data_IF_861047798433
#
_entry.id   IF_861047798433
#
_cell.length_a   1.000
_cell.length_b   1.000
_cell.length_c   1.000
_cell.angle_alpha   90.00
_cell.angle_beta   90.00
_cell.angle_gamma   90.00
#
_symmetry.space_group_name_H-M   'P 1'
#
loop_
_entity.id
_entity.type
_entity.pdbx_description
1 polymer ?
2 non-polymer ?
3 water ?
#
# COMPACT_ATOMS: atom_id res chain seq x y z
N UNK A 11 -16.81 1.20 -26.84
CA UNK A 11 -16.54 1.74 -25.49
C UNK A 11 -15.30 2.62 -25.57
N UNK A 12 -15.39 3.73 -26.31
CA UNK A 12 -14.26 4.65 -26.43
C UNK A 12 -14.41 5.72 -25.34
N UNK A 13 -13.36 6.58 -25.13
CA UNK A 13 -13.46 7.62 -24.09
C UNK A 13 -14.57 8.70 -24.32
N UNK A 14 -14.69 9.16 -25.57
CA UNK A 14 -15.67 10.19 -25.86
C UNK A 14 -14.97 11.54 -25.83
N UNK A 15 -13.63 11.49 -25.89
CA UNK A 15 -12.74 12.66 -25.93
C UNK A 15 -12.08 12.61 -27.33
N UNK A 16 -12.41 11.54 -28.05
CA UNK A 16 -11.95 11.23 -29.42
C UNK A 16 -12.25 12.33 -30.43
N UNK A 17 -13.11 13.28 -30.04
CA UNK A 17 -13.49 14.36 -30.94
C UNK A 17 -12.44 15.48 -30.87
N UNK A 18 -12.00 15.82 -29.65
CA UNK A 18 -11.00 16.87 -29.42
C UNK A 18 -9.91 16.80 -30.52
N UNK A 19 -9.61 17.94 -31.20
CA UNK A 19 -8.55 17.84 -32.24
C UNK A 19 -7.20 17.40 -31.67
N UNK A 20 -6.38 16.81 -32.52
CA UNK A 20 -5.12 16.34 -32.04
C UNK A 20 -4.92 14.92 -32.52
N UNK A 21 -4.23 14.15 -31.70
CA UNK A 21 -3.92 12.77 -32.04
C UNK A 21 -4.37 11.83 -30.94
N UNK A 22 -4.87 10.69 -31.39
CA UNK A 22 -5.30 9.66 -30.49
C UNK A 22 -4.83 8.36 -31.10
N UNK A 23 -4.16 7.62 -30.25
CA UNK A 23 -3.61 6.34 -30.61
C UNK A 23 -4.02 5.39 -29.54
N UNK A 24 -4.50 4.24 -29.95
CA UNK A 24 -4.90 3.27 -28.97
C UNK A 24 -4.23 1.98 -29.39
N UNK A 25 -3.66 1.28 -28.45
CA UNK A 25 -3.05 0.02 -28.79
C UNK A 25 -4.20 -0.91 -28.52
N UNK A 26 -4.73 -1.65 -29.50
CA UNK A 26 -5.84 -2.59 -29.24
C UNK A 26 -5.29 -3.72 -28.34
N UNK A 27 -5.64 -3.63 -27.05
CA UNK A 27 -5.16 -4.56 -26.04
C UNK A 27 -5.64 -5.87 -26.48
N UNK A 28 -6.83 -6.23 -25.99
CA UNK A 28 -7.41 -7.50 -26.41
C UNK A 28 -8.58 -7.09 -27.27
N UNK A 29 -9.66 -6.78 -26.58
CA UNK A 29 -10.90 -6.41 -27.20
C UNK A 29 -11.11 -4.94 -26.94
N UNK A 30 -10.38 -4.44 -25.96
CA UNK A 30 -10.52 -3.06 -25.60
C UNK A 30 -9.39 -2.21 -26.14
N UNK A 31 -9.71 -0.98 -26.59
CA UNK A 31 -8.72 -0.05 -27.13
C UNK A 31 -8.17 0.71 -25.91
N UNK A 32 -6.83 0.71 -25.80
CA UNK A 32 -6.04 1.38 -24.73
C UNK A 32 -5.28 2.59 -25.33
N UNK A 33 -5.48 3.82 -24.76
CA UNK A 33 -4.82 5.02 -25.26
C UNK A 33 -3.42 5.04 -24.74
N UNK A 34 -2.48 5.30 -25.65
CA UNK A 34 -1.06 5.29 -25.32
C UNK A 34 -0.60 6.60 -24.68
N UNK A 35 0.01 6.46 -23.51
CA UNK A 35 0.52 7.59 -22.75
C UNK A 35 1.18 8.52 -23.78
N UNK A 36 0.82 9.81 -23.79
CA UNK A 36 1.37 10.76 -24.76
C UNK A 36 2.88 10.62 -25.08
N UNK A 37 3.67 10.14 -24.12
CA UNK A 37 5.09 9.94 -24.32
C UNK A 37 5.31 8.74 -25.23
N UNK A 38 4.72 7.62 -24.82
CA UNK A 38 4.80 6.37 -25.56
C UNK A 38 4.35 6.47 -27.01
N UNK A 39 3.59 7.50 -27.36
CA UNK A 39 3.13 7.51 -28.74
C UNK A 39 4.38 7.40 -29.59
N UNK A 40 4.29 6.86 -30.80
CA UNK A 40 5.48 6.77 -31.64
C UNK A 40 6.25 5.48 -31.56
N UNK A 41 5.84 4.67 -30.59
CA UNK A 41 6.41 3.36 -30.41
C UNK A 41 5.22 2.40 -30.36
N UNK A 42 5.32 1.38 -31.18
CA UNK A 42 4.29 0.39 -31.32
C UNK A 42 4.81 -1.01 -31.05
N UNK A 43 4.27 -1.71 -30.03
CA UNK A 43 4.68 -3.09 -29.75
C UNK A 43 4.20 -3.71 -31.06
N UNK A 44 4.99 -4.55 -31.71
CA UNK A 44 4.62 -5.14 -32.99
C UNK A 44 3.75 -6.40 -32.91
N UNK A 45 3.30 -6.77 -31.72
CA UNK A 45 2.49 -7.97 -31.58
C UNK A 45 1.03 -7.59 -31.49
N UNK A 46 0.80 -6.28 -31.41
CA UNK A 46 -0.51 -5.70 -31.31
C UNK A 46 -0.83 -4.83 -32.54
N UNK A 47 -2.09 -4.40 -32.64
CA UNK A 47 -2.57 -3.54 -33.72
C UNK A 47 -3.04 -2.28 -32.99
N UNK A 48 -2.93 -1.14 -33.65
CA UNK A 48 -3.29 0.08 -32.95
C UNK A 48 -4.29 0.89 -33.75
N UNK A 49 -4.82 1.93 -33.14
CA UNK A 49 -5.72 2.78 -33.85
C UNK A 49 -5.23 4.16 -33.55
N UNK A 50 -5.03 4.93 -34.59
CA UNK A 50 -4.56 6.28 -34.44
C UNK A 50 -5.44 7.20 -35.23
N UNK A 51 -5.84 8.25 -34.53
CA UNK A 51 -6.73 9.18 -35.13
C UNK A 51 -6.26 10.60 -34.96
N UNK A 52 -6.13 11.29 -36.09
CA UNK A 52 -5.71 12.69 -36.12
C UNK A 52 -6.80 13.50 -36.81
N UNK A 53 -7.26 14.57 -36.17
CA UNK A 53 -8.25 15.43 -36.78
C UNK A 53 -7.95 16.89 -36.52
N UNK A 54 -7.93 17.69 -37.60
CA UNK A 54 -7.65 19.12 -37.49
C UNK A 54 -8.82 19.97 -36.98
N UNK A 55 -8.53 21.18 -36.44
CA UNK A 55 -9.65 22.02 -35.93
C UNK A 55 -10.67 22.49 -37.01
N UNK A 56 -10.41 22.14 -38.29
CA UNK A 56 -11.32 22.45 -39.43
C UNK A 56 -11.03 21.43 -40.51
N UNK A 57 -9.80 20.87 -40.46
CA UNK A 57 -9.30 19.84 -41.38
C UNK A 57 -10.14 18.52 -41.25
N UNK A 58 -9.95 17.59 -42.20
CA UNK A 58 -10.63 16.27 -42.18
C UNK A 58 -10.18 15.43 -40.95
N UNK A 59 -10.51 14.15 -40.97
CA UNK A 59 -10.08 13.28 -39.89
C UNK A 59 -9.84 11.95 -40.56
N UNK A 60 -8.64 11.43 -40.32
CA UNK A 60 -8.21 10.15 -40.85
C UNK A 60 -8.02 9.26 -39.61
N UNK A 61 -8.55 8.05 -39.69
CA UNK A 61 -8.40 7.10 -38.62
C UNK A 61 -7.72 5.93 -39.27
N UNK A 62 -6.46 5.76 -38.94
CA UNK A 62 -5.74 4.65 -39.50
C UNK A 62 -5.66 3.64 -38.44
N UNK A 63 -5.51 2.41 -38.92
CA UNK A 63 -5.40 1.28 -38.06
C UNK A 63 -4.00 0.71 -38.31
N UNK A 64 -3.18 0.67 -37.27
CA UNK A 64 -1.83 0.17 -37.41
C UNK A 64 -1.74 -1.26 -37.03
N UNK A 65 -1.28 -2.04 -37.98
CA UNK A 65 -1.13 -3.45 -37.70
C UNK A 65 0.29 -3.96 -37.69
N UNK A 66 0.70 -4.40 -36.50
CA UNK A 66 2.02 -4.95 -36.28
C UNK A 66 2.35 -6.16 -37.15
N UNK A 67 3.64 -6.36 -37.38
CA UNK A 67 4.08 -7.48 -38.19
C UNK A 67 3.78 -8.77 -37.49
N UNK A 68 3.87 -8.72 -36.16
CA UNK A 68 3.61 -9.89 -35.34
C UNK A 68 2.21 -9.79 -34.73
N UNK A 69 1.41 -8.92 -35.32
CA UNK A 69 0.05 -8.74 -34.87
C UNK A 69 -0.77 -9.80 -35.55
N UNK A 70 -1.59 -10.46 -34.74
CA UNK A 70 -2.44 -11.54 -35.18
C UNK A 70 -3.29 -11.24 -36.43
N UNK A 71 -3.35 -12.25 -37.31
CA UNK A 71 -4.10 -12.18 -38.57
C UNK A 71 -5.54 -11.80 -38.26
N UNK A 72 -5.90 -12.10 -37.00
CA UNK A 72 -7.20 -11.88 -36.38
C UNK A 72 -7.14 -10.61 -35.56
N UNK A 73 -6.18 -10.50 -34.63
CA UNK A 73 -6.02 -9.30 -33.77
C UNK A 73 -6.28 -8.06 -34.63
N UNK A 74 -6.04 -8.25 -35.93
CA UNK A 74 -6.23 -7.25 -36.98
C UNK A 74 -7.70 -7.01 -37.12
N UNK A 75 -8.44 -8.06 -37.49
CA UNK A 75 -9.89 -7.92 -37.61
C UNK A 75 -10.50 -7.26 -36.37
N UNK A 76 -10.19 -7.82 -35.22
CA UNK A 76 -10.65 -7.27 -33.98
C UNK A 76 -10.46 -5.76 -34.09
N UNK A 77 -9.23 -5.30 -34.26
CA UNK A 77 -8.94 -3.88 -34.37
C UNK A 77 -9.75 -3.11 -35.45
N UNK A 78 -9.83 -3.68 -36.66
CA UNK A 78 -10.55 -3.07 -37.79
C UNK A 78 -11.98 -2.86 -37.39
N UNK A 79 -12.55 -3.90 -36.80
CA UNK A 79 -13.90 -3.83 -36.32
C UNK A 79 -14.00 -2.58 -35.42
N UNK A 80 -13.14 -2.51 -34.42
CA UNK A 80 -13.10 -1.40 -33.48
C UNK A 80 -12.95 -0.09 -34.25
N UNK A 81 -12.27 -0.15 -35.37
CA UNK A 81 -12.11 1.04 -36.17
C UNK A 81 -13.56 1.41 -36.46
N UNK A 82 -14.32 0.49 -37.05
CA UNK A 82 -15.74 0.71 -37.36
C UNK A 82 -16.50 1.32 -36.20
N UNK A 83 -16.67 0.59 -35.12
CA UNK A 83 -17.38 1.16 -34.00
C UNK A 83 -16.94 2.62 -33.83
N UNK A 84 -15.69 2.95 -34.09
CA UNK A 84 -15.29 4.33 -33.92
C UNK A 84 -15.65 5.22 -35.11
N UNK A 85 -15.54 4.68 -36.33
CA UNK A 85 -15.89 5.42 -37.54
C UNK A 85 -17.26 6.00 -37.26
N UNK A 86 -18.09 5.19 -36.60
CA UNK A 86 -19.47 5.52 -36.24
C UNK A 86 -19.70 6.56 -35.12
N UNK A 87 -18.95 6.55 -33.99
CA UNK A 87 -19.16 7.57 -32.92
C UNK A 87 -18.80 8.91 -33.54
N UNK A 88 -18.41 8.87 -34.81
CA UNK A 88 -18.01 10.04 -35.59
C UNK A 88 -18.78 9.88 -36.89
N UNK A 89 -19.37 8.69 -37.02
CA UNK A 89 -20.15 8.32 -38.18
C UNK A 89 -19.42 8.48 -39.50
N UNK A 90 -19.18 7.36 -40.20
CA UNK A 90 -18.52 7.30 -41.53
C UNK A 90 -17.51 8.37 -41.92
N UNK A 91 -17.57 9.49 -41.17
CA UNK A 91 -16.74 10.72 -41.22
C UNK A 91 -15.21 10.48 -41.32
N UNK A 92 -14.64 9.76 -40.32
CA UNK A 92 -13.19 9.52 -40.39
C UNK A 92 -12.78 8.75 -41.63
N UNK A 93 -11.58 9.02 -42.11
CA UNK A 93 -11.08 8.30 -43.27
C UNK A 93 -10.32 7.05 -42.83
N UNK A 94 -10.49 5.97 -43.57
CA UNK A 94 -9.84 4.77 -43.15
C UNK A 94 -8.72 4.33 -44.02
N UNK A 95 -7.61 4.03 -43.33
CA UNK A 95 -6.37 3.56 -43.93
C UNK A 95 -5.86 2.38 -43.13
N UNK A 96 -5.34 1.41 -43.86
CA UNK A 96 -4.76 0.22 -43.28
C UNK A 96 -3.21 0.44 -43.37
N UNK A 97 -2.56 0.58 -42.19
CA UNK A 97 -1.11 0.76 -42.09
C UNK A 97 -0.50 -0.53 -41.52
N UNK A 98 0.39 -1.11 -42.33
CA UNK A 98 1.11 -2.35 -41.98
C UNK A 98 2.51 -1.89 -41.59
N UNK A 99 3.08 -2.51 -40.56
CA UNK A 99 4.40 -2.11 -40.13
C UNK A 99 5.45 -2.45 -41.19
N UNK A 100 6.36 -1.53 -41.45
CA UNK A 100 7.39 -1.83 -42.45
C UNK A 100 7.06 -1.24 -43.80
N UNK A 101 5.84 -0.71 -43.91
CA UNK A 101 5.36 -0.07 -45.12
C UNK A 101 4.18 0.84 -44.78
N UNK A 102 4.37 1.72 -43.77
CA UNK A 102 3.32 2.66 -43.36
C UNK A 102 3.04 3.71 -44.43
N UNK A 103 2.15 4.63 -44.12
CA UNK A 103 1.74 5.68 -45.07
C UNK A 103 2.49 6.99 -44.92
N UNK A 104 2.93 7.53 -46.05
CA UNK A 104 3.68 8.78 -46.07
C UNK A 104 2.90 9.81 -45.27
N UNK A 105 1.68 9.44 -44.93
CA UNK A 105 0.83 10.29 -44.14
C UNK A 105 0.92 9.82 -42.70
N UNK A 106 0.86 8.50 -42.50
CA UNK A 106 0.93 7.93 -41.15
C UNK A 106 2.18 8.47 -40.49
N UNK A 107 3.28 8.44 -41.23
CA UNK A 107 4.53 8.94 -40.71
C UNK A 107 4.41 10.42 -40.30
N UNK A 108 3.58 11.18 -41.01
CA UNK A 108 3.35 12.61 -40.72
C UNK A 108 2.96 12.88 -39.28
N UNK A 109 2.49 11.86 -38.58
CA UNK A 109 2.04 12.10 -37.22
C UNK A 109 3.20 11.98 -36.23
N UNK A 110 4.30 11.45 -36.76
CA UNK A 110 5.50 11.20 -35.96
C UNK A 110 6.81 11.85 -36.40
N UNK A 111 7.24 12.86 -35.62
CA UNK A 111 8.47 13.67 -35.81
C UNK A 111 9.72 12.79 -36.01
N UNK A 112 10.44 12.60 -34.91
CA UNK A 112 11.62 11.79 -34.87
C UNK A 112 11.48 10.49 -35.69
N UNK A 113 10.38 9.75 -35.53
CA UNK A 113 10.25 8.51 -36.29
C UNK A 113 9.58 7.43 -35.48
N UNK A 114 9.47 6.25 -36.09
CA UNK A 114 8.81 5.11 -35.48
C UNK A 114 9.76 4.22 -34.75
N UNK A 115 9.30 3.60 -33.69
CA UNK A 115 10.13 2.70 -32.99
C UNK A 115 9.30 1.48 -32.80
N UNK A 116 9.44 0.54 -33.72
CA UNK A 116 8.75 -0.72 -33.62
C UNK A 116 9.44 -1.58 -32.60
N UNK A 117 8.75 -2.02 -31.57
CA UNK A 117 9.34 -2.93 -30.59
C UNK A 117 8.92 -4.41 -30.78
N UNK A 118 9.46 -5.35 -30.04
CA UNK A 118 9.05 -6.72 -30.25
C UNK A 118 9.30 -7.56 -29.05
N UNK A 119 8.48 -8.56 -28.81
CA UNK A 119 8.68 -9.36 -27.62
C UNK A 119 9.03 -8.44 -26.44
N UNK A 120 9.74 -8.98 -25.44
CA UNK A 120 10.11 -8.14 -24.33
C UNK A 120 8.94 -7.90 -23.40
N UNK A 121 8.99 -6.86 -22.56
CA UNK A 121 7.87 -6.64 -21.65
C UNK A 121 7.26 -5.24 -21.75
N UNK A 122 5.98 -5.13 -21.42
CA UNK A 122 5.26 -3.85 -21.44
C UNK A 122 6.15 -2.73 -20.84
N UNK A 123 5.93 -1.48 -21.23
CA UNK A 123 6.74 -0.39 -20.70
C UNK A 123 6.41 -0.22 -19.23
N UNK A 124 7.12 0.67 -18.54
CA UNK A 124 6.84 0.89 -17.12
C UNK A 124 6.76 -0.37 -16.29
N UNK A 125 7.20 -1.47 -16.87
CA UNK A 125 7.23 -2.78 -16.23
C UNK A 125 8.15 -2.71 -15.01
N UNK A 126 7.59 -2.93 -13.81
CA UNK A 126 8.35 -2.90 -12.55
C UNK A 126 8.62 -4.32 -11.99
N UNK A 127 9.52 -4.45 -11.02
CA UNK A 127 9.84 -5.75 -10.47
C UNK A 127 9.39 -5.73 -9.03
N UNK A 128 8.13 -6.06 -8.82
CA UNK A 128 7.60 -6.08 -7.47
C UNK A 128 8.36 -7.08 -6.56
N UNK A 129 8.96 -6.52 -5.50
CA UNK A 129 9.78 -7.24 -4.50
C UNK A 129 9.10 -7.44 -3.10
N UNK A 130 8.25 -8.49 -2.91
CA UNK A 130 7.63 -8.63 -1.57
C UNK A 130 8.69 -8.45 -0.50
N UNK A 131 8.54 -7.39 0.27
CA UNK A 131 9.48 -7.02 1.30
C UNK A 131 8.80 -7.21 2.66
N UNK A 132 9.02 -8.34 3.33
CA UNK A 132 8.34 -8.57 4.61
C UNK A 132 8.47 -7.42 5.63
N UNK A 133 7.51 -7.38 6.53
CA UNK A 133 7.49 -6.36 7.54
C UNK A 133 7.47 -7.01 8.89
N UNK A 134 8.06 -6.33 9.86
CA UNK A 134 8.12 -6.84 11.21
C UNK A 134 7.07 -6.20 12.02
N UNK A 135 6.21 -7.03 12.56
CA UNK A 135 5.19 -6.47 13.40
C UNK A 135 5.71 -6.66 14.82
N UNK A 136 5.78 -5.52 15.49
CA UNK A 136 6.22 -5.43 16.85
C UNK A 136 4.90 -5.55 17.54
N UNK A 137 4.82 -6.53 18.43
CA UNK A 137 3.60 -6.76 19.19
C UNK A 137 3.91 -6.94 20.66
N UNK A 138 2.93 -6.58 21.49
CA UNK A 138 3.11 -6.74 22.92
C UNK A 138 1.93 -7.51 23.48
N UNK A 139 2.18 -8.60 24.20
CA UNK A 139 1.05 -9.33 24.81
C UNK A 139 1.15 -9.22 26.32
N UNK A 140 0.01 -9.18 26.98
CA UNK A 140 -0.02 -9.10 28.41
C UNK A 140 -0.38 -10.47 28.92
N UNK A 141 0.61 -11.27 29.28
CA UNK A 141 0.35 -12.62 29.78
C UNK A 141 -0.50 -12.63 31.03
N UNK A 142 -1.26 -13.70 31.20
CA UNK A 142 -2.12 -13.80 32.35
C UNK A 142 -2.71 -15.20 32.44
N UNK A 143 -2.70 -15.76 33.65
CA UNK A 143 -3.20 -17.11 33.89
C UNK A 143 -2.41 -17.87 34.96
N UNK A 144 -3.13 -18.35 35.99
CA UNK A 144 -2.50 -19.10 37.08
C UNK A 144 -2.20 -20.51 36.59
N UNK A 145 -3.21 -21.13 35.96
CA UNK A 145 -3.06 -22.50 35.44
C UNK A 145 -2.81 -22.46 33.96
N UNK A 146 -3.79 -21.90 33.27
CA UNK A 146 -3.85 -21.74 31.82
C UNK A 146 -3.19 -20.45 31.33
N UNK A 147 -2.22 -20.59 30.42
CA UNK A 147 -1.49 -19.45 29.90
C UNK A 147 -2.04 -18.79 28.67
N UNK A 148 -2.43 -17.52 28.82
CA UNK A 148 -3.00 -16.76 27.72
C UNK A 148 -2.42 -15.38 27.58
N UNK A 149 -1.62 -15.20 26.55
CA UNK A 149 -1.01 -13.92 26.27
C UNK A 149 -1.88 -13.14 25.27
N UNK A 150 -2.38 -11.98 25.69
CA UNK A 150 -3.23 -11.12 24.88
C UNK A 150 -2.57 -9.91 24.26
N UNK A 151 -2.70 -9.74 22.94
CA UNK A 151 -2.09 -8.57 22.28
C UNK A 151 -2.63 -7.25 22.85
N UNK A 152 -1.71 -6.41 23.28
CA UNK A 152 -2.02 -5.10 23.85
C UNK A 152 -1.36 -4.11 22.92
N UNK A 153 -1.54 -2.83 23.17
CA UNK A 153 -0.83 -1.88 22.34
C UNK A 153 0.61 -1.68 22.90
N UNK A 154 1.59 -1.48 22.02
CA UNK A 154 3.01 -1.22 22.39
C UNK A 154 3.15 0.23 22.91
N UNK A 155 2.63 0.43 24.12
CA UNK A 155 2.56 1.72 24.76
C UNK A 155 2.66 1.44 26.28
N UNK A 156 3.48 2.23 26.99
CA UNK A 156 3.61 2.03 28.44
C UNK A 156 2.21 2.09 29.10
N UNK A 157 1.25 2.79 28.51
CA UNK A 157 -0.10 2.87 29.10
C UNK A 157 -0.67 1.44 29.25
N UNK A 158 0.01 0.46 28.63
CA UNK A 158 -0.41 -0.95 28.65
C UNK A 158 0.10 -1.79 29.84
N UNK A 159 1.32 -1.49 30.29
CA UNK A 159 1.92 -2.21 31.39
C UNK A 159 1.29 -1.86 32.72
N UNK A 160 1.36 -2.84 33.62
CA UNK A 160 0.87 -2.78 34.98
C UNK A 160 2.09 -3.34 35.74
N UNK A 161 2.11 -3.26 37.06
CA UNK A 161 3.29 -3.71 37.84
C UNK A 161 3.25 -5.12 38.42
N UNK A 162 2.03 -5.69 38.44
CA UNK A 162 1.82 -7.02 38.96
C UNK A 162 1.69 -8.09 37.91
N UNK A 163 2.01 -7.75 36.66
CA UNK A 163 1.93 -8.72 35.55
C UNK A 163 3.21 -8.74 34.72
N UNK A 164 3.33 -9.80 33.91
CA UNK A 164 4.43 -9.96 32.96
C UNK A 164 3.90 -9.63 31.55
N UNK A 165 4.81 -9.37 30.62
CA UNK A 165 4.46 -8.97 29.27
C UNK A 165 5.50 -9.52 28.35
N UNK A 166 5.13 -9.74 27.10
CA UNK A 166 6.06 -10.27 26.10
C UNK A 166 6.08 -9.23 25.00
N UNK A 167 7.28 -8.89 24.56
CA UNK A 167 7.46 -7.88 23.53
C UNK A 167 8.17 -8.52 22.38
N UNK A 168 7.39 -8.86 21.37
CA UNK A 168 7.89 -9.48 20.15
C UNK A 168 8.34 -8.33 19.27
N UNK A 169 9.63 -8.05 19.25
CA UNK A 169 10.15 -6.96 18.42
C UNK A 169 10.89 -7.58 17.26
N UNK A 170 10.42 -8.78 16.94
CA UNK A 170 10.97 -9.56 15.85
C UNK A 170 12.24 -10.30 16.17
N UNK A 171 13.38 -9.70 15.81
CA UNK A 171 14.70 -10.27 16.03
C UNK A 171 14.98 -10.51 17.53
N UNK A 172 14.37 -9.69 18.39
CA UNK A 172 14.51 -9.79 19.86
C UNK A 172 13.11 -9.80 20.55
N UNK A 173 12.97 -10.67 21.56
CA UNK A 173 11.75 -10.82 22.34
C UNK A 173 12.02 -10.62 23.80
N UNK A 174 11.09 -10.04 24.55
CA UNK A 174 11.34 -9.78 25.97
C UNK A 174 10.24 -10.20 26.90
N UNK A 175 10.60 -10.75 28.03
CA UNK A 175 9.56 -11.06 28.95
C UNK A 175 9.74 -10.08 30.11
N UNK A 176 9.24 -8.89 29.93
CA UNK A 176 9.33 -7.90 30.96
C UNK A 176 8.48 -8.34 32.15
N UNK A 177 9.00 -8.18 33.38
CA UNK A 177 8.26 -8.65 34.54
C UNK A 177 7.92 -7.65 35.62
N UNK A 178 6.62 -7.44 35.79
CA UNK A 178 6.12 -6.52 36.81
C UNK A 178 6.88 -6.73 38.09
N UNK A 179 7.12 -5.62 38.76
CA UNK A 179 7.83 -5.73 40.00
C UNK A 179 7.02 -6.51 41.01
N UNK A 180 5.72 -6.25 41.06
CA UNK A 180 4.90 -6.90 42.04
C UNK A 180 4.23 -8.21 41.56
N UNK A 181 4.89 -8.86 40.59
CA UNK A 181 4.39 -10.11 40.07
C UNK A 181 5.24 -11.30 40.55
N UNK A 182 4.68 -12.51 40.48
CA UNK A 182 5.35 -13.75 40.93
C UNK A 182 6.51 -14.23 40.17
N UNK A 183 7.19 -15.17 40.78
CA UNK A 183 8.30 -15.77 40.11
C UNK A 183 7.64 -16.78 39.19
N UNK A 184 6.46 -17.29 39.60
CA UNK A 184 5.75 -18.27 38.78
C UNK A 184 5.30 -17.60 37.53
N UNK A 185 4.67 -16.44 37.77
CA UNK A 185 4.12 -15.57 36.74
C UNK A 185 5.25 -15.27 35.76
N UNK A 186 6.47 -15.09 36.27
CA UNK A 186 7.66 -14.80 35.44
C UNK A 186 8.09 -15.95 34.53
N UNK A 187 7.96 -17.17 35.02
CA UNK A 187 8.44 -18.26 34.22
C UNK A 187 7.48 -18.60 33.10
N UNK A 188 6.19 -18.38 33.38
CA UNK A 188 5.15 -18.61 32.38
C UNK A 188 5.53 -17.66 31.23
N UNK A 189 5.74 -16.39 31.55
CA UNK A 189 6.13 -15.41 30.54
C UNK A 189 7.31 -15.92 29.71
N UNK A 190 8.39 -16.26 30.37
CA UNK A 190 9.57 -16.71 29.61
C UNK A 190 9.32 -17.94 28.74
N UNK A 191 8.46 -18.83 29.23
CA UNK A 191 8.12 -20.08 28.54
C UNK A 191 7.38 -19.80 27.25
N UNK A 192 6.33 -19.00 27.38
CA UNK A 192 5.53 -18.60 26.24
C UNK A 192 6.42 -17.93 25.17
N UNK A 193 7.17 -16.94 25.62
CA UNK A 193 8.03 -16.17 24.74
C UNK A 193 9.18 -16.96 24.24
N UNK A 194 9.52 -17.96 24.99
CA UNK A 194 10.60 -18.78 24.55
C UNK A 194 10.06 -19.56 23.33
N UNK A 195 8.76 -19.89 23.36
CA UNK A 195 8.11 -20.60 22.25
C UNK A 195 8.18 -19.67 21.06
N UNK A 196 7.51 -18.53 21.18
CA UNK A 196 7.48 -17.52 20.13
C UNK A 196 8.79 -17.48 19.30
N UNK A 197 9.95 -17.72 19.91
CA UNK A 197 11.23 -17.66 19.19
C UNK A 197 11.56 -19.00 18.58
N UNK A 198 11.23 -20.02 19.36
CA UNK A 198 11.46 -21.38 18.95
C UNK A 198 10.60 -21.69 17.71
N UNK A 199 9.28 -21.61 17.81
CA UNK A 199 8.41 -21.92 16.66
C UNK A 199 8.25 -20.84 15.60
N UNK A 200 7.53 -19.77 15.93
CA UNK A 200 7.26 -18.63 15.04
C UNK A 200 8.49 -17.99 14.39
N UNK A 201 9.58 -17.97 15.14
CA UNK A 201 10.85 -17.42 14.69
C UNK A 201 11.69 -18.62 14.14
N UNK A 202 11.17 -19.82 14.37
CA UNK A 202 11.78 -21.10 13.96
C UNK A 202 13.16 -21.23 14.61
N UNK A 203 13.42 -20.42 15.64
CA UNK A 203 14.70 -20.49 16.32
C UNK A 203 15.57 -19.24 16.32
N UNK A 204 15.71 -18.57 15.18
CA UNK A 204 16.56 -17.37 15.08
C UNK A 204 15.95 -16.07 15.60
N UNK A 205 16.23 -15.75 16.85
CA UNK A 205 15.72 -14.55 17.51
C UNK A 205 16.15 -14.70 18.97
N UNK A 206 16.66 -13.63 19.57
CA UNK A 206 17.09 -13.67 20.98
C UNK A 206 15.94 -13.40 21.98
N UNK A 207 15.99 -14.05 23.14
CA UNK A 207 14.98 -13.83 24.19
C UNK A 207 15.75 -13.24 25.40
N UNK A 208 15.12 -12.42 26.26
CA UNK A 208 15.83 -11.86 27.42
C UNK A 208 14.79 -11.53 28.44
N UNK A 209 14.89 -12.13 29.63
CA UNK A 209 13.89 -11.80 30.64
C UNK A 209 14.30 -10.48 31.20
N UNK A 210 13.29 -9.65 31.36
CA UNK A 210 13.45 -8.31 31.82
C UNK A 210 12.65 -8.05 33.11
N UNK A 211 13.31 -7.38 34.04
CA UNK A 211 12.70 -7.06 35.31
C UNK A 211 12.31 -5.60 35.25
N UNK A 212 11.11 -5.35 35.73
CA UNK A 212 10.63 -4.01 35.74
C UNK A 212 11.78 -3.09 36.18
N UNK A 213 11.94 -1.95 35.57
CA UNK A 213 13.03 -1.11 36.00
C UNK A 213 14.25 -1.22 35.15
N UNK A 214 14.71 -2.43 34.95
CA UNK A 214 15.95 -2.64 34.20
C UNK A 214 15.83 -2.71 32.72
N UNK A 215 14.80 -2.10 32.17
CA UNK A 215 14.56 -2.18 30.75
C UNK A 215 15.75 -1.87 29.85
N UNK A 216 16.07 -2.76 28.90
CA UNK A 216 17.19 -2.56 27.96
C UNK A 216 16.90 -1.43 27.00
N UNK A 217 17.92 -0.92 26.31
CA UNK A 217 17.75 0.19 25.38
C UNK A 217 16.54 0.00 24.47
N UNK A 218 16.61 -1.06 23.66
CA UNK A 218 15.57 -1.44 22.73
C UNK A 218 14.18 -1.22 23.32
N UNK A 219 13.93 -1.74 24.51
CA UNK A 219 12.61 -1.55 25.09
C UNK A 219 12.25 -0.04 25.10
N UNK A 220 13.20 0.80 25.48
CA UNK A 220 12.96 2.22 25.56
C UNK A 220 12.96 2.89 24.21
N UNK A 221 13.66 2.27 23.26
CA UNK A 221 13.75 2.75 21.87
C UNK A 221 12.42 2.59 21.09
N UNK A 222 11.53 1.78 21.64
CA UNK A 222 10.27 1.52 21.00
C UNK A 222 9.18 2.18 21.78
N UNK A 223 9.19 1.99 23.10
CA UNK A 223 8.18 2.54 24.05
C UNK A 223 8.49 3.97 24.47
N UNK A 224 9.75 4.37 24.39
CA UNK A 224 10.06 5.73 24.77
C UNK A 224 10.48 5.78 26.21
N UNK A 225 10.32 6.92 26.88
CA UNK A 225 10.69 7.15 28.27
C UNK A 225 9.73 6.46 29.22
N UNK A 226 10.25 5.56 30.04
CA UNK A 226 9.38 4.85 30.92
C UNK A 226 8.89 5.74 32.03
N UNK A 227 7.55 5.89 32.20
CA UNK A 227 6.98 6.71 33.27
C UNK A 227 6.60 5.75 34.38
N UNK A 228 5.73 6.19 35.27
CA UNK A 228 5.31 5.33 36.36
C UNK A 228 4.24 4.37 35.85
N UNK A 229 4.06 3.23 36.51
CA UNK A 229 3.06 2.26 36.07
C UNK A 229 1.98 2.01 37.14
N UNK A 230 0.84 1.46 36.75
CA UNK A 230 -0.21 1.25 37.71
C UNK A 230 -0.14 -0.09 38.39
N UNK A 231 -0.99 -0.28 39.38
CA UNK A 231 -1.08 -1.54 40.12
C UNK A 231 -2.00 -2.47 39.31
N UNK A 232 -3.29 -2.12 39.19
CA UNK A 232 -4.18 -2.97 38.39
C UNK A 232 -5.72 -3.00 38.41
N UNK A 233 -6.41 -2.39 39.39
CA UNK A 233 -7.90 -2.48 39.43
C UNK A 233 -8.82 -1.20 39.24
N UNK A 234 -10.00 -1.39 38.52
CA UNK A 234 -11.09 -0.43 38.17
C UNK A 234 -12.47 -0.45 38.99
N UNK A 245 -17.73 0.08 23.02
CA UNK A 245 -17.22 -0.29 21.65
C UNK A 245 -16.76 0.91 20.78
N UNK A 246 -15.43 0.99 20.54
CA UNK A 246 -14.75 2.03 19.73
C UNK A 246 -13.45 1.42 19.18
N UNK A 247 -13.62 0.50 18.23
CA UNK A 247 -12.54 -0.26 17.56
C UNK A 247 -11.32 0.55 17.11
N UNK A 248 -11.47 1.86 16.94
CA UNK A 248 -10.37 2.71 16.49
C UNK A 248 -9.02 2.23 17.09
N UNK A 249 -8.01 2.05 16.22
CA UNK A 249 -6.65 1.60 16.62
C UNK A 249 -5.55 2.35 15.82
N UNK A 250 -4.58 2.92 16.56
CA UNK A 250 -3.46 3.68 15.99
C UNK A 250 -2.18 2.85 15.84
N UNK A 251 -1.66 2.75 14.62
CA UNK A 251 -0.47 1.96 14.34
C UNK A 251 0.52 2.88 13.68
N UNK A 252 1.79 2.49 13.72
CA UNK A 252 2.88 3.28 13.15
C UNK A 252 3.72 2.48 12.22
N UNK A 253 4.12 3.14 11.15
CA UNK A 253 4.93 2.55 10.11
C UNK A 253 6.18 3.37 9.95
N UNK A 254 7.34 2.73 10.18
CA UNK A 254 8.65 3.37 10.08
C UNK A 254 9.73 2.31 9.79
N UNK A 255 10.69 2.70 8.98
CA UNK A 255 11.80 1.82 8.65
C UNK A 255 12.99 2.41 9.38
N UNK A 256 12.70 3.42 10.19
CA UNK A 256 13.74 4.07 10.95
C UNK A 256 14.79 3.06 11.44
N UNK A 257 14.32 1.96 12.01
CA UNK A 257 15.19 0.92 12.55
C UNK A 257 15.95 0.18 11.46
N UNK A 258 16.12 0.80 10.30
CA UNK A 258 16.81 0.15 9.19
C UNK A 258 15.96 -0.97 8.61
N UNK A 259 14.79 -1.13 9.21
CA UNK A 259 13.84 -2.17 8.83
C UNK A 259 12.38 -1.70 9.02
N UNK A 260 11.48 -2.08 8.12
CA UNK A 260 10.08 -1.68 8.19
C UNK A 260 9.28 -2.42 9.23
N UNK A 261 8.84 -1.69 10.23
CA UNK A 261 8.10 -2.34 11.28
C UNK A 261 6.72 -1.74 11.30
N UNK A 262 5.79 -2.53 11.79
CA UNK A 262 4.46 -2.04 11.98
C UNK A 262 4.32 -2.18 13.48
N UNK A 263 3.83 -1.14 14.14
CA UNK A 263 3.65 -1.22 15.57
C UNK A 263 2.33 -0.61 15.98
N UNK A 264 1.57 -1.32 16.80
CA UNK A 264 0.30 -0.78 17.26
C UNK A 264 0.47 0.15 18.44
N UNK A 265 0.83 1.39 18.18
CA UNK A 265 1.00 2.36 19.25
C UNK A 265 -0.20 2.64 20.17
N UNK A 266 -1.44 2.44 19.73
CA UNK A 266 -2.55 2.69 20.70
C UNK A 266 -3.85 2.02 20.28
N UNK A 267 -4.71 1.69 21.24
CA UNK A 267 -5.97 1.04 20.94
C UNK A 267 -7.23 1.50 21.69
N UNK A 268 -7.09 2.52 22.55
CA UNK A 268 -8.25 3.10 23.27
C UNK A 268 -8.58 4.25 22.36
N UNK A 269 -9.77 4.86 22.43
CA UNK A 269 -10.04 5.93 21.49
C UNK A 269 -9.44 7.34 21.68
N UNK A 270 -9.68 8.01 22.83
CA UNK A 270 -9.01 9.35 22.86
C UNK A 270 -7.45 9.18 22.76
N UNK A 271 -6.92 9.20 21.53
CA UNK A 271 -5.49 9.02 21.25
C UNK A 271 -4.62 10.15 21.69
N UNK A 272 -3.52 9.85 22.37
CA UNK A 272 -2.64 10.94 22.79
C UNK A 272 -1.89 11.45 21.58
N UNK A 273 -2.01 12.74 21.29
CA UNK A 273 -1.36 13.38 20.15
C UNK A 273 0.15 13.16 20.06
N UNK A 274 0.80 13.23 21.22
CA UNK A 274 2.24 12.97 21.30
C UNK A 274 2.60 11.74 20.44
N UNK A 275 1.74 10.72 20.49
CA UNK A 275 1.87 9.45 19.78
C UNK A 275 2.46 9.48 18.42
N UNK A 276 2.03 10.49 17.68
CA UNK A 276 2.40 10.77 16.29
C UNK A 276 3.80 11.33 16.00
N UNK A 277 4.59 10.60 15.21
CA UNK A 277 5.98 10.97 14.84
C UNK A 277 6.05 11.69 13.53
N UNK A 278 6.60 12.89 13.52
CA UNK A 278 6.71 13.64 12.29
C UNK A 278 7.60 12.94 11.29
N UNK A 279 8.20 11.84 11.70
CA UNK A 279 9.15 11.10 10.86
C UNK A 279 8.68 9.79 10.28
N UNK A 280 7.45 9.43 10.61
CA UNK A 280 6.88 8.19 10.14
C UNK A 280 5.45 8.35 9.70
N UNK A 281 4.89 7.29 9.13
CA UNK A 281 3.51 7.32 8.69
C UNK A 281 2.80 6.52 9.74
N UNK A 282 1.52 6.80 9.84
CA UNK A 282 0.69 6.13 10.81
C UNK A 282 -0.55 5.75 10.05
N UNK A 283 -1.32 4.86 10.64
CA UNK A 283 -2.55 4.41 10.04
C UNK A 283 -3.59 4.32 11.10
N UNK A 284 -4.61 5.15 10.98
CA UNK A 284 -5.68 5.13 11.96
C UNK A 284 -6.81 4.24 11.48
N UNK A 285 -6.81 3.02 11.97
CA UNK A 285 -7.82 2.04 11.65
C UNK A 285 -9.19 2.37 12.29
N UNK A 286 -10.20 2.58 11.45
CA UNK A 286 -11.58 2.85 11.92
C UNK A 286 -12.58 2.25 10.95
N UNK A 287 -12.09 1.34 10.09
CA UNK A 287 -12.91 0.67 9.08
C UNK A 287 -14.23 0.12 9.58
N UNK A 288 -14.19 -0.42 10.79
CA UNK A 288 -15.38 -0.97 11.41
C UNK A 288 -16.49 0.03 11.19
N UNK A 289 -16.34 1.23 11.72
CA UNK A 289 -17.38 2.18 11.45
C UNK A 289 -16.95 3.25 10.46
N UNK A 290 -16.55 2.79 9.26
CA UNK A 290 -16.20 3.69 8.18
C UNK A 290 -14.98 3.67 7.31
N UNK A 291 -14.10 4.62 7.63
CA UNK A 291 -12.86 4.87 6.92
C UNK A 291 -11.63 4.46 7.72
N UNK A 292 -10.53 4.32 6.98
CA UNK A 292 -9.22 3.99 7.52
C UNK A 292 -8.26 5.09 7.04
N UNK A 293 -7.70 5.88 7.96
CA UNK A 293 -6.81 6.96 7.58
C UNK A 293 -5.37 6.62 7.59
N UNK A 294 -4.63 7.38 6.81
CA UNK A 294 -3.20 7.22 6.70
C UNK A 294 -2.55 8.57 6.81
N UNK A 295 -1.93 8.85 7.96
CA UNK A 295 -1.27 10.13 8.24
C UNK A 295 0.24 10.08 7.91
N UNK A 296 0.65 11.04 7.11
CA UNK A 296 2.01 11.14 6.64
C UNK A 296 2.71 12.37 7.23
N UNK A 297 3.82 12.15 7.92
CA UNK A 297 4.58 13.25 8.52
C UNK A 297 5.47 13.89 7.47
N UNK A 298 5.87 15.16 7.66
CA UNK A 298 6.68 15.83 6.63
C UNK A 298 7.96 15.08 6.27
N UNK A 299 8.58 14.54 7.31
CA UNK A 299 9.84 13.84 7.16
C UNK A 299 9.75 12.37 6.92
N UNK A 300 8.55 11.82 6.94
CA UNK A 300 8.35 10.39 6.68
C UNK A 300 8.78 10.14 5.22
N UNK A 301 9.45 9.00 4.94
CA UNK A 301 9.87 8.71 3.55
C UNK A 301 8.77 8.06 2.70
N UNK A 302 9.09 7.56 1.50
CA UNK A 302 8.03 6.94 0.69
C UNK A 302 7.80 5.46 0.98
N UNK A 303 8.84 4.71 1.30
CA UNK A 303 8.63 3.31 1.62
C UNK A 303 7.59 3.33 2.74
N UNK A 304 7.67 4.34 3.59
CA UNK A 304 6.73 4.49 4.69
C UNK A 304 5.36 4.78 4.12
N UNK A 305 5.31 5.64 3.09
CA UNK A 305 4.06 5.99 2.41
C UNK A 305 3.57 4.76 1.65
N UNK A 306 4.43 4.19 0.82
CA UNK A 306 4.09 2.99 0.07
C UNK A 306 3.51 1.96 1.03
N UNK A 307 4.28 1.62 2.05
CA UNK A 307 3.83 0.64 3.03
C UNK A 307 2.61 1.04 3.86
N UNK A 308 2.46 2.28 4.31
CA UNK A 308 1.26 2.57 5.12
C UNK A 308 0.00 2.26 4.36
N UNK A 309 0.03 2.41 3.05
CA UNK A 309 -1.17 2.14 2.24
C UNK A 309 -1.43 0.62 2.21
N UNK A 310 -0.35 -0.12 2.02
CA UNK A 310 -0.39 -1.58 1.95
C UNK A 310 -0.85 -2.25 3.27
N UNK A 311 -0.67 -1.55 4.37
CA UNK A 311 -1.06 -2.06 5.68
C UNK A 311 -2.55 -1.74 5.86
N UNK A 312 -2.99 -0.65 5.23
CA UNK A 312 -4.40 -0.26 5.28
C UNK A 312 -5.17 -1.43 4.63
N UNK A 313 -4.57 -2.02 3.57
CA UNK A 313 -5.11 -3.18 2.80
C UNK A 313 -5.31 -4.37 3.75
N UNK A 314 -4.19 -4.84 4.29
CA UNK A 314 -4.18 -5.93 5.23
C UNK A 314 -5.17 -5.72 6.37
N UNK A 315 -5.47 -4.47 6.70
CA UNK A 315 -6.44 -4.18 7.77
C UNK A 315 -7.88 -4.51 7.29
N UNK A 316 -8.27 -4.07 6.09
CA UNK A 316 -9.60 -4.41 5.61
C UNK A 316 -9.68 -5.92 5.27
N UNK A 317 -8.59 -6.42 4.70
CA UNK A 317 -8.50 -7.80 4.31
C UNK A 317 -8.64 -8.76 5.50
N UNK A 318 -7.72 -8.66 6.46
CA UNK A 318 -7.72 -9.54 7.62
C UNK A 318 -8.93 -9.42 8.55
N UNK A 319 -9.36 -8.19 8.82
CA UNK A 319 -10.51 -7.93 9.70
C UNK A 319 -11.82 -8.07 8.88
N UNK A 320 -11.69 -8.44 7.60
CA UNK A 320 -12.83 -8.61 6.69
C UNK A 320 -13.72 -7.37 6.81
N UNK A 321 -13.12 -6.21 6.61
CA UNK A 321 -13.86 -4.95 6.71
C UNK A 321 -14.78 -4.76 5.51
N UNK A 322 -15.80 -3.92 5.72
CA UNK A 322 -16.75 -3.59 4.68
C UNK A 322 -15.94 -3.43 3.38
N UNK A 323 -16.50 -3.84 2.25
CA UNK A 323 -15.71 -3.70 1.01
C UNK A 323 -15.33 -2.24 0.59
N UNK A 324 -16.35 -1.39 0.67
CA UNK A 324 -16.32 0.03 0.32
C UNK A 324 -15.65 0.92 1.37
N UNK A 325 -14.85 0.34 2.26
CA UNK A 325 -14.21 1.16 3.29
C UNK A 325 -13.26 2.08 2.59
N UNK A 326 -13.27 3.35 2.97
CA UNK A 326 -12.38 4.31 2.35
C UNK A 326 -11.09 4.55 3.14
N UNK A 327 -9.96 4.63 2.43
CA UNK A 327 -8.64 4.86 3.01
C UNK A 327 -8.11 6.27 2.69
N UNK A 328 -8.60 7.22 3.45
CA UNK A 328 -8.25 8.60 3.26
C UNK A 328 -6.87 8.96 3.77
N UNK A 329 -5.98 9.28 2.86
CA UNK A 329 -4.62 9.74 3.19
C UNK A 329 -4.64 11.24 3.66
N UNK A 330 -4.10 11.54 4.85
CA UNK A 330 -4.04 12.90 5.42
C UNK A 330 -2.60 13.31 5.65
N UNK A 331 -2.13 14.43 5.04
CA UNK A 331 -0.75 14.87 5.23
C UNK A 331 -0.68 15.69 6.49
N UNK A 332 0.51 15.78 7.04
CA UNK A 332 0.64 16.49 8.28
C UNK A 332 0.34 17.96 8.13
N UNK A 333 -0.35 18.51 9.11
CA UNK A 333 -0.70 19.92 9.07
C UNK A 333 -2.10 20.06 8.49
N UNK A 334 -2.26 19.32 7.40
CA UNK A 334 -3.49 19.28 6.62
C UNK A 334 -4.35 18.02 7.01
N UNK A 335 -4.63 17.89 8.31
CA UNK A 335 -5.42 16.77 8.84
C UNK A 335 -6.89 17.18 8.89
N UNK A 336 -7.77 16.23 8.57
CA UNK A 336 -9.23 16.44 8.58
C UNK A 336 -9.87 16.51 9.98
N UNK A 337 -10.79 17.47 10.20
CA UNK A 337 -11.47 17.63 11.50
C UNK A 337 -12.01 16.35 12.17
N UNK A 338 -12.13 15.29 11.38
CA UNK A 338 -12.62 14.03 11.90
C UNK A 338 -11.43 13.26 12.48
N UNK A 339 -10.38 13.20 11.68
CA UNK A 339 -9.17 12.53 12.06
C UNK A 339 -8.79 12.90 13.46
N UNK A 340 -9.05 14.14 13.82
CA UNK A 340 -8.76 14.59 15.16
C UNK A 340 -9.80 13.99 16.12
N UNK A 341 -9.48 12.75 16.47
CA UNK A 341 -10.23 11.89 17.37
C UNK A 341 -9.08 11.44 18.29
N UNK A 342 -8.35 12.49 18.73
CA UNK A 342 -7.26 12.46 19.71
C UNK A 342 -7.72 13.31 20.92
N UNK A 343 -7.18 12.98 22.07
CA UNK A 343 -7.61 13.58 23.37
C UNK A 343 -7.89 15.11 23.41
N UNK A 344 -6.88 15.93 23.56
CA UNK A 344 -7.21 17.34 23.62
C UNK A 344 -7.31 17.80 22.20
N UNK A 345 -8.39 18.48 21.89
CA UNK A 345 -8.62 18.89 20.52
C UNK A 345 -7.37 19.27 19.83
N UNK A 346 -7.14 18.53 18.78
CA UNK A 346 -6.02 18.78 17.94
C UNK A 346 -6.54 20.01 17.06
#
# INVERSE_FOLDING_TARGET
MYTAIPQSGSPFPGSVQDPGLHVWRVEKLKPVPVAQENQGVFFSGDSYLVLHNGPEEVSHLHLWIGQQSSRDEQGACAVLAVQLDDYLGGRPVQHREVQGNESDLFMSYFPRGLKYQEGGVESGFKHVVPNEVVVQRLYQVKGAKNIRATERALNWDSFNTGDCFILDLGQNIFAWCGGKSNILERNKARDLALAIRDSERQGKAQVEIVTDGEEPAEMIQVLGPKPALKEGNPEEDLTADKANAQAAALYKVSDATGQMNLTKVADSSPFALELLISDDCFVLDNGLCGKIYIWKGRKANEKERQAALQVAEGFISRMQYAPNTQVEILPQGRESPIFKQFFKDWK
#
